data_IF_369807500806
#
_entry.id   IF_369807500806
#
_cell.length_a   1.000
_cell.length_b   1.000
_cell.length_c   1.000
_cell.angle_alpha   90.00
_cell.angle_beta   90.00
_cell.angle_gamma   90.00
#
_symmetry.space_group_name_H-M   'P 1'
#
loop_
_entity.id
_entity.type
_entity.pdbx_description
1 polymer ?
#
# COMPACT_ATOMS: atom_id res chain seq x y z
N UNK A 1 9.52 -13.54 -13.68
CA UNK A 1 8.92 -14.53 -14.40
C UNK A 1 7.20 -14.33 -13.91
N UNK A 2 6.48 -14.20 -14.86
CA UNK A 2 4.99 -13.94 -14.53
C UNK A 2 4.34 -15.39 -13.91
N UNK A 3 5.18 -16.58 -13.88
CA UNK A 3 4.19 -17.95 -13.56
C UNK A 3 4.65 -17.99 -12.31
N UNK A 4 5.95 -16.90 -11.60
CA UNK A 4 6.01 -17.21 -9.94
C UNK A 4 5.42 -15.96 -9.60
N UNK A 5 4.86 -14.74 -10.43
CA UNK A 5 3.87 -13.47 -9.78
C UNK A 5 2.52 -14.54 -9.24
N UNK A 6 2.01 -15.34 -10.53
CA UNK A 6 0.85 -15.95 -10.54
C UNK A 6 0.95 -16.95 -9.07
N UNK A 7 1.98 -17.63 -9.01
CA UNK A 7 1.88 -18.81 -8.16
C UNK A 7 1.92 -17.81 -6.49
N UNK A 8 3.09 -16.89 -6.83
CA UNK A 8 2.94 -16.04 -5.04
C UNK A 8 1.66 -15.76 -4.80
N UNK A 9 0.92 -14.75 -5.63
CA UNK A 9 -0.91 -14.63 -5.14
C UNK A 9 -1.45 -15.96 -5.11
N UNK A 10 -1.34 -16.90 -5.56
CA UNK A 10 -2.44 -18.20 -5.38
C UNK A 10 -2.04 -18.28 -3.80
N UNK A 11 -0.45 -18.59 -3.38
CA UNK A 11 0.06 -19.18 -2.26
C UNK A 11 -0.31 -17.66 -1.23
N UNK A 12 -0.42 -16.38 -1.79
CA UNK A 12 -1.13 -15.60 -0.97
C UNK A 12 -2.53 -15.80 -0.22
N UNK A 13 -3.20 -16.21 -1.15
CA UNK A 13 -4.74 -16.03 -1.25
C UNK A 13 -5.32 -17.57 0.16
N UNK A 14 -4.38 -18.50 -0.85
CA UNK A 14 -4.51 -19.71 -0.07
C UNK A 14 -4.17 -19.73 1.90
N UNK A 15 -3.28 -18.94 1.83
CA UNK A 15 -2.51 -18.22 3.09
C UNK A 15 -3.16 -17.65 3.74
N UNK A 16 -3.65 -16.51 3.52
CA UNK A 16 -4.40 -15.58 3.99
C UNK A 16 -5.82 -15.33 3.35
N UNK A 17 -6.65 -16.53 3.17
CA UNK A 17 -8.05 -16.20 2.72
C UNK A 17 -8.98 -15.12 2.73
N UNK A 18 -9.28 -14.31 3.87
CA UNK A 18 -9.61 -13.18 4.10
C UNK A 18 -8.96 -11.75 4.04
N UNK A 19 -7.75 -11.50 3.31
CA UNK A 19 -7.14 -11.04 2.82
C UNK A 19 -7.39 -10.15 1.67
N UNK A 20 -7.51 -9.27 1.20
CA UNK A 20 -7.94 -8.06 -0.06
C UNK A 20 -6.35 -8.29 -0.58
N UNK A 21 -5.88 -9.16 -1.77
CA UNK A 21 -4.41 -9.04 -2.24
C UNK A 21 -4.47 -7.69 -3.20
N UNK A 22 -3.89 -7.01 -3.26
CA UNK A 22 -4.05 -5.82 -3.87
C UNK A 22 -2.10 -5.76 -5.16
N UNK A 23 -2.61 -6.12 -6.32
CA UNK A 23 -1.45 -5.77 -7.44
C UNK A 23 -1.07 -4.30 -7.17
N UNK A 24 -0.12 -4.30 -6.81
CA UNK A 24 0.73 -2.72 -7.24
C UNK A 24 1.62 -2.19 -7.65
N UNK A 25 2.66 -2.06 -7.75
CA UNK A 25 3.67 -1.75 -8.78
C UNK A 25 3.59 -2.98 -9.72
N UNK A 26 4.25 -2.15 -10.95
CA UNK A 26 4.68 -3.35 -11.85
C UNK A 26 4.12 -3.84 -12.95
N UNK A 27 2.42 -3.50 -13.17
CA UNK A 27 1.41 -3.80 -14.04
C UNK A 27 1.99 -3.51 -15.00
N UNK A 28 2.18 -2.23 -15.39
CA UNK A 28 3.01 -1.70 -16.60
C UNK A 28 3.63 -2.47 -17.45
N UNK A 29 4.36 -3.76 -16.79
CA UNK A 29 5.62 -4.44 -17.45
C UNK A 29 4.77 -6.12 -17.33
N UNK A 30 3.40 -5.93 -17.63
CA UNK A 30 2.52 -7.49 -17.82
C UNK A 30 1.74 -7.07 -18.33
N UNK A 31 1.69 -8.19 -19.41
CA UNK A 31 0.84 -8.72 -20.10
C UNK A 31 -0.24 -8.57 -19.69
N UNK A 32 -1.51 -8.77 -20.88
CA UNK A 32 -3.52 -8.04 -20.23
C UNK A 32 -3.24 -9.42 -19.91
N UNK A 33 -2.92 -10.76 -20.56
CA UNK A 33 -3.21 -11.81 -19.82
C UNK A 33 -2.76 -12.30 -18.54
N UNK A 34 -1.44 -11.97 -18.62
CA UNK A 34 -0.74 -11.93 -17.31
C UNK A 34 -1.68 -11.41 -15.79
N UNK A 35 -1.65 -10.22 -16.02
CA UNK A 35 -2.42 -9.55 -15.15
C UNK A 35 -3.96 -10.65 -14.93
N UNK A 36 -4.61 -10.70 -16.23
CA UNK A 36 -5.82 -11.78 -15.82
C UNK A 36 -5.53 -13.18 -14.84
N UNK A 37 -4.57 -13.51 -15.20
CA UNK A 37 -4.33 -15.03 -14.52
C UNK A 37 -4.00 -14.29 -12.95
N UNK A 38 -3.63 -13.41 -12.59
CA UNK A 38 -3.70 -13.10 -11.33
C UNK A 38 -4.81 -12.82 -10.50
N UNK A 39 -5.55 -11.94 -11.54
CA UNK A 39 -7.06 -11.77 -10.43
C UNK A 39 -7.44 -13.57 -10.38
N UNK A 40 -7.20 -14.21 -11.72
CA UNK A 40 -8.51 -15.73 -11.56
C UNK A 40 -7.54 -16.24 -10.40
N UNK A 41 -6.20 -16.00 -9.95
CA UNK A 41 -5.37 -16.52 -8.83
C UNK A 41 -6.03 -16.20 -7.29
N UNK A 42 -6.20 -15.26 -7.43
CA UNK A 42 -6.72 -14.37 -5.91
C UNK A 42 -6.38 -13.07 -5.67
N UNK A 43 -6.22 -12.34 -7.13
CA UNK A 43 -6.08 -10.82 -6.32
C UNK A 43 -7.02 -10.29 -6.73
N UNK A 44 -7.33 -8.96 -6.10
CA UNK A 44 -8.96 -9.05 -5.58
C UNK A 44 -8.47 -6.95 -5.54
N UNK A 45 -8.08 -6.26 -5.66
CA UNK A 45 -7.14 -4.72 -5.79
C UNK A 45 -6.06 -4.29 -6.55
N UNK A 46 -6.35 -3.43 -7.28
CA UNK A 46 -5.15 -2.59 -7.68
C UNK A 46 -5.34 -0.91 -7.53
N UNK A 47 -4.34 0.06 -7.67
CA UNK A 47 -4.26 0.65 -7.71
C UNK A 47 -4.85 1.63 -9.23
N UNK A 48 -5.98 2.36 -9.22
CA UNK A 48 -6.07 3.29 -10.33
C UNK A 48 -5.92 4.32 -10.79
N UNK A 49 -5.61 5.14 -11.46
CA UNK A 49 -5.15 6.38 -11.65
C UNK A 49 -3.93 6.54 -12.45
N UNK A 50 -3.22 7.77 -13.03
CA UNK A 50 -2.22 7.40 -14.01
C UNK A 50 -1.05 7.54 -13.36
N UNK A 51 -0.91 7.56 -12.03
CA UNK A 51 0.31 7.54 -10.95
C UNK A 51 0.60 6.61 -10.05
N UNK A 52 1.60 6.37 -9.71
CA UNK A 52 2.15 6.05 -8.21
C UNK A 52 2.49 6.88 -7.50
N UNK A 53 2.82 6.26 -6.45
CA UNK A 53 4.32 7.55 -5.70
C UNK A 53 5.22 7.96 -6.38
N UNK A 54 6.04 7.66 -7.28
CA UNK A 54 6.79 7.81 -8.31
C UNK A 54 7.14 6.95 -9.78
N UNK A 55 6.34 6.30 -10.37
CA UNK A 55 5.80 5.08 -11.20
C UNK A 55 4.78 5.59 -12.01
N UNK A 56 5.19 5.51 -13.49
CA UNK A 56 3.87 5.65 -13.92
C UNK A 56 3.15 4.41 -13.66
N UNK A 57 1.85 4.60 -14.00
CA UNK A 57 1.07 3.36 -13.58
C UNK A 57 -0.05 3.43 -15.41
N UNK A 58 -0.73 1.96 -15.29
CA UNK A 58 -1.69 1.74 -16.06
C UNK A 58 -2.92 2.64 -16.20
N UNK A 59 -3.43 3.22 -17.30
CA UNK A 59 -4.42 3.76 -17.79
C UNK A 59 -5.98 3.65 -17.20
N UNK A 60 -6.41 4.18 -16.49
CA UNK A 60 -7.42 3.74 -15.82
C UNK A 60 -8.55 3.46 -17.04
N UNK A 61 -8.75 3.65 -17.81
CA UNK A 61 -9.52 2.98 -19.19
C UNK A 61 -9.28 2.24 -19.57
N UNK A 62 -8.05 1.37 -19.64
CA UNK A 62 -7.50 0.03 -19.89
C UNK A 62 -7.36 -0.72 -19.02
N UNK A 63 -7.47 -0.35 -17.20
CA UNK A 63 -7.88 -0.99 -16.30
C UNK A 63 -9.57 -1.47 -16.18
N UNK A 64 -10.44 -0.42 -17.18
CA UNK A 64 -11.84 -0.56 -17.01
C UNK A 64 -11.86 -1.56 -18.03
N UNK A 65 -11.42 -1.46 -19.17
CA UNK A 65 -11.71 -2.50 -20.33
C UNK A 65 -11.35 -4.08 -19.40
N UNK A 66 -10.32 -3.69 -19.40
CA UNK A 66 -9.99 -5.13 -18.68
C UNK A 66 -10.72 -5.91 -17.94
N UNK A 67 -11.39 -4.97 -16.79
CA UNK A 67 -12.54 -5.63 -15.81
C UNK A 67 -13.91 -5.95 -16.92
N UNK A 68 -14.33 -5.05 -17.77
CA UNK A 68 -15.80 -5.69 -18.44
C UNK A 68 -15.06 -7.17 -19.73
N UNK A 69 -13.99 -6.92 -19.92
CA UNK A 69 -13.64 -8.71 -20.62
C UNK A 69 -13.45 -9.57 -19.56
N UNK A 70 -13.15 -9.14 -18.39
CA UNK A 70 -12.86 -10.33 -17.36
C UNK A 70 -14.24 -10.91 -16.50
N UNK A 71 -15.52 -9.67 -17.00
CA UNK A 71 -16.59 -9.86 -16.04
C UNK A 71 -16.09 -9.59 -14.48
N UNK A 72 -15.58 -8.55 -14.10
CA UNK A 72 -15.12 -8.24 -12.44
C UNK A 72 -15.82 -6.49 -12.72
N UNK A 73 -16.18 -6.38 -11.34
CA UNK A 73 -16.74 -5.45 -11.11
C UNK A 73 -16.10 -5.10 -9.87
N UNK A 74 -15.82 -3.75 -10.53
CA UNK A 74 -15.12 -2.72 -9.79
C UNK A 74 -15.63 -2.11 -8.54
N UNK A 75 -15.47 -2.47 -6.98
CA UNK A 75 -15.84 -1.67 -6.01
C UNK A 75 -15.97 -0.17 -5.79
N UNK A 76 -17.35 0.37 -5.45
CA UNK A 76 -17.52 1.32 -5.04
C UNK A 76 -16.19 2.09 -4.50
N UNK A 77 -15.95 3.30 -5.31
CA UNK A 77 -14.70 3.88 -3.97
C UNK A 77 -15.31 4.01 -2.53
N UNK A 78 -14.14 3.95 -1.95
CA UNK A 78 -14.58 4.35 -0.20
C UNK A 78 -14.81 5.56 0.05
N UNK A 79 -16.51 5.89 0.15
CA UNK A 79 -17.16 6.55 0.68
C UNK A 79 -16.48 7.08 2.04
N UNK A 80 -15.99 8.46 2.20
CA UNK A 80 -15.40 9.08 3.46
C UNK A 80 -16.26 8.59 4.61
N UNK A 81 -16.10 7.31 5.23
CA UNK A 81 -17.43 7.44 6.14
C UNK A 81 -16.46 7.93 7.66
N UNK A 82 -17.17 7.94 8.33
CA UNK A 82 -16.46 8.90 10.14
C UNK A 82 -15.16 8.24 9.79
N UNK A 83 -14.28 9.23 9.76
CA UNK A 83 -12.73 9.14 10.40
C UNK A 83 -12.98 8.33 11.42
N UNK A 84 -12.15 7.38 11.94
CA UNK A 84 -12.15 6.57 13.17
C UNK A 84 -11.66 7.54 13.99
N UNK A 85 -12.11 8.05 15.05
CA UNK A 85 -11.55 9.23 16.33
C UNK A 85 -10.26 9.15 16.54
N UNK A 86 -9.08 9.80 16.09
CA UNK A 86 -7.40 9.12 16.66
C UNK A 86 -8.23 9.71 18.18
N UNK A 87 -8.60 8.38 18.59
CA UNK A 87 -8.10 7.97 20.31
C UNK A 87 -6.59 8.24 20.69
N UNK A 88 -6.74 9.78 21.61
CA UNK A 88 -5.38 9.73 22.02
C UNK A 88 -4.62 8.36 22.65
N UNK A 89 -3.30 8.09 21.92
CA UNK A 89 -2.66 7.14 22.26
C UNK A 89 -2.58 7.19 23.78
N UNK A 90 -2.93 8.46 24.79
CA UNK A 90 -3.17 8.10 26.59
C UNK A 90 -4.26 7.45 26.74
N UNK A 91 -5.28 7.30 25.88
CA UNK A 91 -6.55 6.50 26.52
C UNK A 91 -6.79 5.47 26.00
N UNK A 92 -6.05 4.67 24.79
CA UNK A 92 -5.62 3.41 24.59
C UNK A 92 -4.63 2.57 25.48
N UNK A 93 -3.92 3.56 26.37
CA UNK A 93 -2.83 3.10 27.22
C UNK A 93 -3.18 2.81 28.26
N UNK A 94 -4.91 2.59 29.05
CA UNK A 94 -4.61 2.28 30.68
C UNK A 94 -5.08 0.73 30.19
N UNK A 95 -5.10 0.26 29.70
CA UNK A 95 -5.46 -1.32 29.45
C UNK A 95 -4.13 -2.36 29.34
N UNK A 96 -3.42 -1.43 29.00
CA UNK A 96 -1.65 -2.56 28.19
C UNK A 96 -1.11 -2.70 29.53
N UNK A 97 -0.60 -3.58 30.44
CA UNK A 97 0.63 -3.68 31.57
C UNK A 97 1.90 -4.23 30.75
N UNK A 98 2.41 -2.46 30.48
CA UNK A 98 3.55 -2.18 30.03
C UNK A 98 4.18 -2.84 28.37
N UNK A 99 3.84 -1.55 27.82
CA UNK A 99 4.54 -1.45 26.38
C UNK A 99 5.65 -2.05 25.95
N UNK A 100 5.84 -3.47 25.50
CA UNK A 100 7.30 -4.12 25.03
C UNK A 100 7.67 -3.05 23.83
N UNK A 101 8.50 -2.01 24.56
CA UNK A 101 9.37 -1.06 23.40
C UNK A 101 10.03 -1.76 22.92
N UNK A 102 9.63 -2.38 21.75
CA UNK A 102 10.99 -3.23 20.75
C UNK A 102 11.92 -2.03 20.59
N UNK A 103 13.31 -2.06 20.90
CA UNK A 103 14.52 -0.95 20.92
C UNK A 103 15.46 -1.75 19.59
N UNK A 104 15.14 -0.71 18.44
CA UNK A 104 16.39 -0.83 17.48
C UNK A 104 17.46 -1.11 17.78
N UNK A 105 18.42 -1.74 17.59
CA UNK A 105 19.51 -1.53 18.60
C UNK A 105 20.33 -0.21 17.76
N UNK A 106 20.66 0.38 19.06
CA UNK A 106 21.69 2.08 18.77
C UNK A 106 22.06 2.22 18.07
N UNK A 107 21.61 1.87 16.43
CA UNK A 107 21.95 2.70 15.21
C UNK A 107 22.10 3.98 15.33
N UNK A 108 22.50 4.68 15.31
CA UNK A 108 22.51 6.27 14.57
C UNK A 108 23.05 6.44 13.19
N UNK A 109 22.17 6.59 12.10
CA UNK A 109 22.83 7.17 10.67
C UNK A 109 22.81 8.67 10.89
N UNK A 110 24.30 9.09 10.99
CA UNK A 110 24.81 10.15 10.99
C UNK A 110 23.80 10.97 10.37
N UNK A 111 23.53 11.39 8.87
CA UNK A 111 23.03 11.82 7.84
C UNK A 111 21.62 12.24 8.37
N UNK A 112 20.91 10.65 8.87
CA UNK A 112 19.64 11.52 8.77
C UNK A 112 19.36 12.43 10.44
N UNK A 113 20.49 12.47 11.33
CA UNK A 113 20.66 13.43 12.91
C UNK A 113 20.95 14.71 12.27
N UNK A 114 21.57 14.79 10.86
CA UNK A 114 22.33 16.08 10.32
C UNK A 114 21.03 16.75 9.74
N UNK A 115 20.10 15.82 8.33
CA UNK A 115 18.94 16.10 8.36
C UNK A 115 17.56 16.58 9.09
N UNK A 116 17.62 16.16 9.91
CA UNK A 116 17.05 16.45 11.15
C UNK A 116 17.23 17.94 11.50
N UNK A 117 18.57 18.14 11.86
CA UNK A 117 18.97 19.70 12.17
C UNK A 117 18.86 20.55 11.94
N UNK A 118 18.91 20.37 9.91
CA UNK A 118 18.77 21.12 9.57
C UNK A 118 17.40 21.81 8.78
N UNK A 119 16.57 20.33 9.12
CA UNK A 119 14.91 20.25 8.95
C UNK A 119 14.16 21.10 10.09
N UNK A 120 14.65 21.22 11.42
CA UNK A 120 14.69 22.13 12.70
C UNK A 120 14.94 23.39 12.05
N UNK A 121 16.14 24.00 11.56
CA UNK A 121 16.46 24.98 11.94
C UNK A 121 15.84 26.05 10.64
N UNK A 122 15.49 25.48 9.47
CA UNK A 122 14.67 25.74 8.25
C UNK A 122 13.53 25.88 8.74
N UNK A 123 12.67 25.56 9.37
CA UNK A 123 11.22 25.47 10.05
C UNK A 123 11.05 26.65 11.07
N UNK A 124 12.49 26.99 11.88
CA UNK A 124 12.19 28.17 12.64
C UNK A 124 12.68 29.13 12.30
N UNK A 125 13.42 29.65 10.80
CA UNK A 125 13.93 30.15 10.53
C UNK A 125 13.06 30.85 9.44
N UNK A 126 12.09 29.67 8.97
CA UNK A 126 10.51 29.97 8.27
C UNK A 126 9.31 30.92 8.90
N UNK A 127 9.55 30.29 10.13
CA UNK A 127 8.45 31.48 10.83
C UNK A 127 8.56 32.36 11.40
N UNK A 128 9.94 33.01 11.35
CA UNK A 128 10.19 34.33 11.43
C UNK A 128 10.22 35.49 10.30
#
# INVERSE_FOLDING_TARGET
PIWDMIRMVATARIVMPQSVIRLSAGRTNMSYEGQALCFMAGAGSIFAGDKLLTTPNPEMFEDLEMFHLLGLEPTAPFAKGERPEVVDRAAAEQGKTEKEKWSRPGHKIAANVQYTKAAKIKRQTEKK
#
